data_IF_738435008604
#
_entry.id   IF_738435008604
#
_cell.length_a   1.000
_cell.length_b   1.000
_cell.length_c   1.000
_cell.angle_alpha   90.00
_cell.angle_beta   90.00
_cell.angle_gamma   90.00
#
_symmetry.space_group_name_H-M   'P 1'
#
loop_
_entity.id
_entity.type
_entity.pdbx_description
1 polymer ?
#
# COMPACT_ATOMS: atom_id res chain seq x y z
N UNK A 1 73.55 -15.44 39.69
CA UNK A 1 73.43 -14.91 38.50
C UNK A 1 72.46 -14.79 37.80
N UNK A 2 71.42 -14.37 37.34
CA UNK A 2 70.17 -14.86 36.53
C UNK A 2 68.77 -15.40 37.33
N UNK A 3 68.08 -14.81 37.24
CA UNK A 3 66.77 -15.03 36.36
C UNK A 3 66.31 -13.52 36.45
N UNK A 4 65.87 -12.74 35.38
CA UNK A 4 65.22 -11.32 35.47
C UNK A 4 63.48 -12.12 34.61
N UNK A 5 62.74 -12.29 35.42
CA UNK A 5 61.14 -12.02 34.63
C UNK A 5 61.01 -11.07 34.14
N UNK A 6 60.51 -11.15 32.78
CA UNK A 6 59.90 -9.93 32.39
C UNK A 6 58.45 -10.48 32.37
N UNK A 7 57.63 -8.79 32.84
CA UNK A 7 56.29 -8.54 32.91
C UNK A 7 55.60 -8.61 31.23
N UNK A 8 55.08 -9.23 30.92
CA UNK A 8 54.51 -9.09 29.66
C UNK A 8 52.82 -8.55 30.29
N UNK A 9 52.48 -7.23 29.89
CA UNK A 9 51.08 -7.08 30.13
C UNK A 9 50.50 -6.76 28.39
N UNK A 10 49.86 -7.78 28.33
CA UNK A 10 49.27 -8.37 27.27
C UNK A 10 47.92 -6.95 27.67
N UNK A 11 47.79 -6.01 26.77
CA UNK A 11 46.47 -5.08 26.54
C UNK A 11 45.19 -5.56 25.57
N UNK A 12 44.20 -6.16 25.96
CA UNK A 12 43.33 -6.82 25.14
C UNK A 12 42.53 -5.37 24.94
N UNK A 13 42.74 -5.20 23.44
CA UNK A 13 41.76 -4.29 22.77
C UNK A 13 40.16 -4.85 22.81
N UNK A 14 38.91 -4.35 23.67
CA UNK A 14 37.99 -4.73 23.87
C UNK A 14 37.08 -3.84 22.71
N UNK A 15 37.15 -4.32 21.56
CA UNK A 15 36.44 -3.74 20.56
C UNK A 15 34.95 -3.86 20.64
N UNK A 16 34.79 -1.99 20.87
CA UNK A 16 32.89 -2.19 21.11
C UNK A 16 32.87 -1.75 19.66
N UNK A 17 31.88 -2.82 18.80
CA UNK A 17 31.32 -2.86 17.80
C UNK A 17 29.86 -2.04 17.72
N UNK A 18 30.68 -1.08 16.83
CA UNK A 18 29.65 -0.54 16.58
C UNK A 18 28.17 -0.93 16.03
N UNK A 19 27.36 -1.54 16.18
CA UNK A 19 26.42 -1.38 15.53
C UNK A 19 25.71 -0.67 15.04
N UNK A 20 25.53 -0.30 13.93
CA UNK A 20 24.83 0.59 12.70
C UNK A 20 23.60 0.59 13.39
N UNK A 21 22.80 1.56 13.87
CA UNK A 21 21.37 1.48 14.10
C UNK A 21 20.71 1.97 12.92
N UNK A 22 20.16 1.24 12.13
CA UNK A 22 19.50 1.35 10.76
C UNK A 22 18.46 2.18 11.91
N UNK A 23 18.05 3.61 11.57
CA UNK A 23 16.76 4.58 11.88
C UNK A 23 15.81 3.98 10.33
N UNK A 24 14.95 3.13 10.67
CA UNK A 24 14.06 3.55 9.60
C UNK A 24 13.15 4.94 9.67
N UNK A 25 13.49 5.38 8.15
CA UNK A 25 12.47 6.40 7.85
C UNK A 25 11.71 6.47 6.82
N UNK A 26 10.63 7.44 7.27
CA UNK A 26 9.62 7.60 6.22
C UNK A 26 9.88 7.74 4.76
N UNK A 27 9.50 7.21 4.09
CA UNK A 27 9.65 7.10 2.27
C UNK A 27 8.28 7.13 1.64
N UNK A 28 8.23 8.35 0.59
CA UNK A 28 7.35 8.17 -0.34
C UNK A 28 7.47 7.08 -1.39
N UNK A 29 6.70 6.63 -1.64
CA UNK A 29 6.90 5.27 -2.61
C UNK A 29 5.61 4.96 -3.64
N UNK A 30 5.82 4.80 -4.92
CA UNK A 30 5.14 4.92 -6.08
C UNK A 30 4.57 3.95 -6.36
N UNK A 31 3.52 3.30 -6.58
CA UNK A 31 3.28 2.21 -6.72
C UNK A 31 2.26 1.75 -8.35
N UNK A 32 3.13 1.67 -9.05
CA UNK A 32 1.89 0.82 -10.15
C UNK A 32 0.93 0.36 -10.45
N UNK A 33 -0.18 0.55 -10.85
CA UNK A 33 -1.02 -0.08 -10.93
C UNK A 33 -1.20 -1.79 -11.47
N UNK A 34 -1.03 -3.02 -10.87
CA UNK A 34 -0.75 -4.32 -11.22
C UNK A 34 -1.97 -4.75 -12.42
N UNK A 35 -3.37 -4.40 -12.25
CA UNK A 35 -4.09 -4.41 -13.14
C UNK A 35 -5.21 -2.97 -12.97
N UNK A 36 -5.96 -3.12 -13.80
CA UNK A 36 -6.76 -1.79 -14.10
C UNK A 36 -8.32 -2.17 -14.78
N UNK A 37 -9.30 -1.64 -14.91
CA UNK A 37 -10.11 -1.71 -16.16
C UNK A 37 -11.35 -1.13 -15.74
N UNK A 38 -12.21 -1.85 -16.35
CA UNK A 38 -13.71 -1.82 -15.84
C UNK A 38 -14.18 -2.90 -15.44
N UNK A 39 -15.96 -3.05 -14.78
CA UNK A 39 -16.53 -4.04 -14.86
C UNK A 39 -18.14 -3.66 -15.51
N UNK A 40 -18.94 -4.36 -15.86
CA UNK A 40 -20.43 -3.94 -16.29
C UNK A 40 -21.38 -4.96 -15.98
N UNK A 41 -22.25 -4.71 -16.27
CA UNK A 41 -23.57 -5.54 -16.14
C UNK A 41 -24.08 -6.44 -17.13
N UNK A 42 -23.76 -5.78 -18.83
CA UNK A 42 -24.20 -6.16 -20.06
C UNK A 42 -23.30 -6.08 -21.31
N UNK A 43 -22.14 -5.64 -21.43
CA UNK A 43 -21.28 -5.89 -22.44
C UNK A 43 -20.05 -6.92 -22.34
N UNK A 44 -19.51 -7.47 -22.86
CA UNK A 44 -18.31 -8.44 -22.97
C UNK A 44 -17.25 -7.42 -22.70
N UNK A 45 -15.72 -8.12 -21.98
CA UNK A 45 -14.90 -7.47 -21.97
C UNK A 45 -13.38 -8.41 -21.91
N UNK A 46 -12.14 -7.82 -22.38
CA UNK A 46 -10.94 -8.65 -22.20
C UNK A 46 -10.25 -8.48 -21.25
N UNK A 47 -9.58 -9.08 -20.90
CA UNK A 47 -8.33 -8.99 -20.06
C UNK A 47 -7.28 -8.26 -20.32
N UNK A 48 -6.96 -7.83 -21.57
CA UNK A 48 -6.28 -6.79 -21.71
C UNK A 48 -6.54 -5.24 -22.22
N UNK A 49 -7.95 -5.44 -21.38
CA UNK A 49 -8.39 -3.72 -21.48
C UNK A 49 -8.46 -3.43 -20.75
N UNK A 50 -7.32 -2.15 -20.32
CA UNK A 50 -7.11 -1.50 -19.24
C UNK A 50 -8.07 -0.38 -18.90
N UNK A 51 -8.84 0.11 -20.06
CA UNK A 51 -9.15 1.10 -20.23
C UNK A 51 -9.57 1.31 -18.71
N UNK A 52 -9.85 2.31 -17.84
CA UNK A 52 -10.80 2.51 -16.51
C UNK A 52 -12.24 3.83 -16.53
N UNK A 53 -12.56 3.41 -17.61
CA UNK A 53 -13.93 4.25 -17.85
C UNK A 53 -15.06 4.18 -16.61
N UNK A 54 -15.85 5.29 -16.02
CA UNK A 54 -16.57 5.12 -14.98
C UNK A 54 -17.78 6.15 -15.24
N UNK A 55 -18.49 5.39 -15.10
CA UNK A 55 -19.66 6.04 -15.41
C UNK A 55 -20.80 5.54 -16.80
N UNK A 56 -21.62 5.99 -17.09
CA UNK A 56 -22.56 6.08 -17.97
C UNK A 56 -22.29 5.99 -19.60
N UNK A 57 -21.73 5.20 -20.80
CA UNK A 57 -21.56 5.60 -21.56
C UNK A 57 -22.40 4.46 -22.68
N UNK A 58 -23.47 5.49 -23.20
CA UNK A 58 -24.80 4.72 -23.70
C UNK A 58 -24.38 3.17 -24.39
N UNK A 59 -25.24 2.06 -23.84
CA UNK A 59 -26.49 2.30 -22.88
C UNK A 59 -25.75 1.47 -21.75
N UNK A 60 -24.40 1.41 -21.49
CA UNK A 60 -23.56 0.60 -20.59
C UNK A 60 -22.91 1.37 -19.49
N UNK A 61 -23.50 0.92 -17.93
CA UNK A 61 -22.77 1.72 -16.94
C UNK A 61 -21.54 0.91 -16.69
N UNK A 62 -20.47 1.24 -16.27
CA UNK A 62 -19.21 1.31 -16.11
C UNK A 62 -18.96 1.13 -14.55
N UNK A 63 -17.97 0.69 -14.13
CA UNK A 63 -17.27 1.09 -12.62
C UNK A 63 -15.86 0.48 -12.93
N UNK A 64 -15.10 1.46 -12.40
CA UNK A 64 -13.30 0.85 -12.81
C UNK A 64 -12.75 0.25 -11.77
N UNK A 65 -12.02 -0.48 -11.60
CA UNK A 65 -11.11 -0.41 -10.52
C UNK A 65 -9.48 -0.27 -10.68
N UNK A 66 -8.99 -0.28 -9.62
CA UNK A 66 -7.49 -0.46 -9.47
C UNK A 66 -6.75 -1.33 -8.56
N UNK A 67 -5.77 -2.11 -9.01
CA UNK A 67 -5.15 -3.45 -8.36
C UNK A 67 -3.70 -2.84 -7.87
N UNK A 68 -3.24 -2.96 -6.67
CA UNK A 68 -1.60 -2.52 -6.34
C UNK A 68 -1.19 -3.61 -5.63
N UNK A 69 0.43 -4.14 -6.24
CA UNK A 69 0.86 -5.43 -5.37
C UNK A 69 1.42 -4.45 -4.04
N UNK A 70 1.07 -4.67 -3.03
CA UNK A 70 1.56 -3.65 -1.51
C UNK A 70 3.15 -5.25 -0.86
N UNK A 71 3.45 -5.71 -1.89
CA UNK A 71 4.39 -6.67 -1.81
C UNK A 71 5.73 -5.94 -0.68
N UNK A 72 5.94 -4.80 -1.09
CA UNK A 72 7.13 -3.52 -0.40
C UNK A 72 6.95 -2.91 0.86
N UNK A 73 5.22 -2.71 0.98
CA UNK A 73 5.00 -1.55 1.64
C UNK A 73 5.06 -2.10 3.47
N UNK A 74 5.72 -1.45 4.18
CA UNK A 74 5.80 -1.52 5.60
C UNK A 74 5.14 -0.18 5.96
N UNK A 75 4.05 -0.31 6.80
CA UNK A 75 3.41 0.91 7.38
C UNK A 75 2.92 2.21 6.38
N UNK A 76 1.76 1.98 6.45
CA UNK A 76 1.70 3.59 5.37
C UNK A 76 1.08 4.41 6.37
N UNK A 77 1.21 6.07 6.61
CA UNK A 77 0.40 7.13 6.81
C UNK A 77 -0.34 7.59 6.07
N UNK A 78 -0.33 7.59 4.57
CA UNK A 78 -1.31 8.77 3.57
C UNK A 78 -1.09 8.04 2.48
N UNK A 79 -1.85 7.93 1.87
CA UNK A 79 -2.20 7.40 0.35
C UNK A 79 -2.94 8.17 -0.50
N UNK A 80 -2.39 8.34 -1.84
CA UNK A 80 -3.12 8.69 -2.64
C UNK A 80 -3.19 8.47 -3.76
N UNK A 81 -4.27 8.03 -4.49
CA UNK A 81 -4.59 7.38 -5.66
C UNK A 81 -4.22 8.74 -7.02
N UNK A 82 -3.59 8.07 -8.06
CA UNK A 82 -3.04 9.32 -9.13
C UNK A 82 -3.79 8.33 -10.21
N UNK A 83 -4.33 8.78 -10.93
CA UNK A 83 -4.79 8.57 -12.50
C UNK A 83 -4.92 10.01 -13.35
N UNK A 84 -4.72 8.98 -15.25
CA UNK A 84 -4.42 10.71 -15.75
C UNK A 84 -6.04 10.81 -16.36
N UNK A 85 -6.51 12.30 -16.74
CA UNK A 85 -7.79 12.39 -16.83
C UNK A 85 -8.69 11.47 -18.04
N UNK A 86 -7.77 11.44 -19.23
CA UNK A 86 -8.47 10.78 -20.63
C UNK A 86 -9.76 11.61 -20.82
N UNK A 87 -10.48 11.64 -21.59
CA UNK A 87 -12.32 11.94 -21.80
C UNK A 87 -13.42 11.73 -20.68
N UNK A 88 -13.54 12.81 -20.45
CA UNK A 88 -15.38 12.85 -20.07
C UNK A 88 -16.31 13.44 -20.77
N UNK A 89 -17.28 12.88 -20.30
CA UNK A 89 -18.76 13.88 -20.57
C UNK A 89 -19.81 14.21 -19.89
N UNK A 90 -20.78 14.43 -20.23
CA UNK A 90 -22.36 14.94 -19.61
C UNK A 90 -21.94 16.11 -18.64
N UNK A 91 -22.25 16.30 -17.30
CA UNK A 91 -22.81 17.33 -16.42
C UNK A 91 -21.10 18.32 -16.45
N UNK A 92 -20.84 18.86 -16.65
CA UNK A 92 -19.72 19.90 -15.98
C UNK A 92 -18.90 19.62 -14.76
N UNK A 93 -19.50 18.63 -14.10
CA UNK A 93 -18.73 18.21 -12.93
C UNK A 93 -19.57 16.74 -12.64
N UNK A 94 -19.13 15.71 -12.34
CA UNK A 94 -18.99 14.49 -11.81
C UNK A 94 -19.04 13.99 -10.18
N UNK A 95 -19.78 14.01 -9.49
CA UNK A 95 -19.29 12.76 -8.27
C UNK A 95 -18.60 11.40 -8.42
N UNK A 96 -17.40 11.18 -8.04
CA UNK A 96 -16.71 10.11 -8.00
C UNK A 96 -16.63 9.36 -6.21
N UNK A 97 -16.83 8.73 -6.44
CA UNK A 97 -16.78 7.69 -5.33
C UNK A 97 -15.60 6.63 -5.40
N UNK A 98 -14.63 6.36 -4.03
CA UNK A 98 -13.93 5.22 -4.34
C UNK A 98 -14.22 4.66 -3.41
N UNK A 99 -14.18 3.21 -3.54
CA UNK A 99 -14.99 2.12 -2.45
C UNK A 99 -13.73 1.21 -2.33
N UNK A 100 -13.63 0.09 -1.12
CA UNK A 100 -13.24 -1.09 -1.07
C UNK A 100 -13.31 -2.37 -2.09
N UNK A 101 -12.51 -3.00 -1.57
CA UNK A 101 -13.21 -3.95 -3.15
C UNK A 101 -12.94 -5.31 -1.95
N UNK A 102 -13.84 -6.24 -2.15
CA UNK A 102 -14.44 -7.60 -1.43
C UNK A 102 -13.92 -8.75 -2.59
N UNK A 103 -13.95 -8.33 -3.67
CA UNK A 103 -13.93 -9.75 -5.17
C UNK A 103 -12.00 -9.43 -4.94
N UNK A 104 -11.20 -10.97 -5.09
CA UNK A 104 -10.08 -10.67 -5.20
C UNK A 104 -9.48 -10.22 -6.27
N UNK A 105 -7.86 -10.19 -6.11
CA UNK A 105 -7.22 -9.42 -7.08
C UNK A 105 -7.27 -10.18 -8.63
N UNK A 106 -7.02 -11.39 -8.54
CA UNK A 106 -6.74 -12.34 -9.58
C UNK A 106 -8.20 -12.38 -10.07
N UNK A 107 -9.75 -12.58 -9.58
CA UNK A 107 -10.95 -12.44 -10.38
C UNK A 107 -10.89 -11.05 -10.93
N UNK A 108 -10.50 -10.57 -10.44
CA UNK A 108 -10.74 -8.41 -11.02
C UNK A 108 -9.90 -8.96 -12.48
N UNK A 109 -8.99 -9.62 -12.41
CA UNK A 109 -7.79 -9.72 -13.09
C UNK A 109 -8.67 -10.19 -14.79
N UNK A 110 -10.17 -11.12 -14.26
CA UNK A 110 -10.40 -11.92 -15.42
C UNK A 110 -11.54 -11.55 -16.35
N UNK A 111 -11.27 -10.25 -16.52
CA UNK A 111 -12.16 -9.21 -17.27
C UNK A 111 -12.67 -9.80 -18.58
N UNK A 112 -12.69 -10.91 -19.14
CA UNK A 112 -12.78 -11.98 -20.01
C UNK A 112 -14.02 -12.71 -19.46
N UNK A 113 -14.45 -12.96 -17.84
CA UNK A 113 -15.59 -13.37 -17.59
C UNK A 113 -17.15 -12.26 -17.13
N UNK A 114 -16.58 -10.87 -18.07
CA UNK A 114 -17.78 -9.98 -17.58
C UNK A 114 -18.77 -9.86 -19.04
N UNK A 115 -19.87 -9.99 -18.51
CA UNK A 115 -20.64 -9.18 -17.38
C UNK A 115 -21.08 -9.95 -16.09
N UNK A 116 -20.20 -9.25 -15.03
CA UNK A 116 -21.17 -9.89 -13.99
C UNK A 116 -21.41 -8.49 -13.00
N UNK A 117 -22.52 -8.59 -12.18
CA UNK A 117 -23.25 -7.71 -11.61
C UNK A 117 -22.57 -7.65 -9.54
N UNK A 118 -22.13 -9.01 -9.36
CA UNK A 118 -21.45 -9.00 -7.89
C UNK A 118 -20.45 -8.33 -8.11
N UNK A 119 -19.45 -8.51 -8.71
CA UNK A 119 -18.44 -8.04 -9.19
C UNK A 119 -18.47 -6.12 -9.55
N UNK A 120 -19.45 -5.91 -10.30
CA UNK A 120 -20.07 -4.32 -10.64
C UNK A 120 -20.34 -3.97 -9.58
N UNK A 121 -21.39 -4.22 -8.88
CA UNK A 121 -21.64 -3.97 -7.26
C UNK A 121 -20.38 -3.81 -5.97
N UNK A 122 -19.65 -4.44 -6.27
CA UNK A 122 -18.65 -4.32 -5.35
C UNK A 122 -17.97 -3.06 -5.73
N UNK A 123 -17.43 -2.88 -6.95
CA UNK A 123 -16.74 -1.37 -7.20
C UNK A 123 -17.45 -0.12 -6.85
N UNK A 124 -18.39 -0.40 -6.33
CA UNK A 124 -19.24 0.62 -6.25
C UNK A 124 -19.69 0.80 -5.13
N UNK A 125 -19.77 0.06 -3.98
CA UNK A 125 -20.29 0.46 -2.81
C UNK A 125 -19.22 0.23 -1.63
N UNK A 126 -20.23 -0.35 -0.34
CA UNK A 126 -19.06 -0.55 0.95
C UNK A 126 -18.51 0.33 1.50
N UNK A 127 -17.37 -0.02 2.11
CA UNK A 127 -16.24 1.41 2.81
C UNK A 127 -16.09 2.15 2.03
N UNK A 128 -16.30 3.14 2.19
CA UNK A 128 -15.98 4.91 1.01
C UNK A 128 -14.36 5.08 1.75
N UNK A 129 -14.13 4.77 0.61
CA UNK A 129 -12.30 5.69 0.39
C UNK A 129 -12.14 7.07 0.20
N UNK A 130 -13.34 7.76 -0.22
CA UNK A 130 -13.38 9.26 -0.73
C UNK A 130 -14.47 9.37 -1.40
N UNK A 131 -14.54 10.39 -1.40
CA UNK A 131 -15.73 11.57 -2.42
C UNK A 131 -15.19 12.70 -3.58
N UNK A 132 -15.06 13.01 -4.55
CA UNK A 132 -14.60 13.71 -4.76
C UNK A 132 -15.23 14.52 -6.19
N UNK A 133 -15.18 15.77 -6.28
CA UNK A 133 -16.14 16.49 -7.87
C UNK A 133 -14.94 16.61 -8.43
N UNK A 134 -15.41 16.14 -9.62
CA UNK A 134 -14.16 15.79 -10.87
C UNK A 134 -14.82 16.57 -12.71
N UNK A 135 -13.68 17.79 -12.39
CA UNK A 135 -14.36 18.00 -13.85
C UNK A 135 -14.60 17.48 -14.81
N UNK A 136 -15.06 17.04 -15.80
CA UNK A 136 -15.48 16.04 -17.27
C UNK A 136 -14.60 17.15 -18.34
N UNK A 137 -14.06 17.92 -17.97
CA UNK A 137 -13.20 18.80 -19.15
C UNK A 137 -12.01 18.99 -18.26
N UNK A 138 -10.94 19.03 -19.09
CA UNK A 138 -9.35 19.64 -19.23
C UNK A 138 -8.48 19.14 -19.59
N UNK A 139 -7.17 18.99 -19.55
CA UNK A 139 -5.85 18.25 -20.08
C UNK A 139 -6.20 17.27 -20.04
N UNK A 140 -6.18 16.04 -21.41
CA UNK A 140 -6.11 14.74 -20.94
C UNK A 140 -5.11 14.35 -20.46
N UNK A 141 -4.26 14.90 -20.24
CA UNK A 141 -2.94 14.15 -20.06
C UNK A 141 -2.91 14.71 -18.09
N UNK A 142 -4.04 15.46 -17.64
CA UNK A 142 -3.41 15.84 -16.58
C UNK A 142 -3.30 14.85 -15.79
N UNK A 143 -2.92 14.64 -14.86
CA UNK A 143 -2.87 13.24 -13.98
C UNK A 143 -3.68 14.36 -12.33
N UNK A 144 -4.45 13.26 -12.19
CA UNK A 144 -5.59 13.78 -11.01
C UNK A 144 -5.09 13.11 -10.16
N UNK A 145 -5.15 13.53 -8.74
CA UNK A 145 -4.43 12.94 -7.68
C UNK A 145 -6.16 13.40 -6.41
N UNK A 146 -6.35 11.99 -5.98
CA UNK A 146 -7.03 11.57 -4.86
C UNK A 146 -6.31 11.28 -3.79
N UNK A 147 -6.36 12.23 -2.73
CA UNK A 147 -5.99 12.01 -1.21
C UNK A 147 -7.11 11.23 -0.89
N UNK A 148 -6.99 9.75 -0.39
CA UNK A 148 -7.50 8.85 0.16
C UNK A 148 -7.74 8.97 1.95
N UNK A 149 -8.79 8.72 2.06
CA UNK A 149 -9.01 8.79 3.77
C UNK A 149 -8.55 7.63 4.24
N UNK A 150 -8.77 7.60 6.14
CA UNK A 150 -8.50 6.76 7.18
C UNK A 150 -9.16 5.58 6.64
N UNK A 151 -10.08 5.27 6.42
CA UNK A 151 -10.62 4.05 6.25
C UNK A 151 -9.44 2.98 4.89
N UNK A 152 -9.01 3.74 3.87
CA UNK A 152 -8.14 3.36 2.74
C UNK A 152 -7.20 3.09 3.76
N UNK A 153 -6.45 3.78 4.13
CA UNK A 153 -5.33 4.04 4.75
C UNK A 153 -5.24 2.76 6.23
N UNK A 154 -6.13 2.57 6.79
CA UNK A 154 -6.37 1.01 7.70
C UNK A 154 -6.28 0.03 6.66
N UNK A 155 -6.93 0.32 5.69
CA UNK A 155 -7.08 -1.41 4.62
C UNK A 155 -5.59 -1.83 3.74
N UNK A 156 -5.28 -0.70 3.20
CA UNK A 156 -3.70 -0.70 2.84
C UNK A 156 -2.78 -1.53 4.00
N UNK A 157 -2.81 -1.01 5.10
CA UNK A 157 -1.86 -1.23 6.07
C UNK A 157 -2.50 -2.96 6.27
N UNK A 158 -4.02 -3.25 7.00
CA UNK A 158 -4.15 -4.14 6.47
C UNK A 158 -3.71 -5.76 5.64
N UNK A 159 -3.53 -4.91 4.11
CA UNK A 159 -3.42 -5.63 3.33
C UNK A 159 -1.54 -6.02 3.15
N UNK A 160 -0.83 -5.52 4.07
CA UNK A 160 0.79 -4.93 3.71
C UNK A 160 0.73 -7.24 3.06
N UNK A 161 1.77 -7.00 2.43
CA UNK A 161 2.15 -7.93 1.63
C UNK A 161 1.84 -8.54 0.38
N UNK A 162 0.24 -8.08 0.53
CA UNK A 162 -0.69 -8.75 -0.12
C UNK A 162 -1.11 -7.64 -1.40
N UNK A 163 -2.22 -7.63 -2.71
CA UNK A 163 -2.81 -6.84 -3.22
C UNK A 163 -3.91 -5.98 -2.48
N UNK A 164 -3.66 -4.93 -3.15
CA UNK A 164 -5.12 -3.92 -2.28
C UNK A 164 -5.64 -3.26 -3.56
N UNK A 165 -7.12 -3.45 -3.59
CA UNK A 165 -8.08 -3.13 -4.76
C UNK A 165 -8.78 -1.96 -4.43
N UNK A 166 -8.58 -1.19 -5.30
CA UNK A 166 -10.06 -0.18 -5.23
C UNK A 166 -10.96 0.12 -6.26
N UNK A 167 -12.06 0.22 -6.21
CA UNK A 167 -13.03 0.16 -6.87
C UNK A 167 -13.83 2.36 -7.11
N UNK A 168 -14.16 1.99 -7.97
CA UNK A 168 -14.26 3.70 -8.72
C UNK A 168 -16.21 3.92 -9.45
N UNK A 169 -16.92 4.50 -8.62
CA UNK A 169 -18.01 4.68 -9.39
C UNK A 169 -18.91 6.11 -9.12
N UNK A 170 -19.23 6.39 -10.10
CA UNK A 170 -20.12 8.17 -10.44
C UNK A 170 -21.15 7.53 -9.36
N UNK A 171 -21.22 9.13 -8.52
CA UNK A 171 -22.44 8.83 -7.73
C UNK A 171 -23.91 9.89 -7.72
N UNK A 172 -24.30 9.96 -7.16
CA UNK A 172 -25.76 10.60 -7.44
C UNK A 172 -26.42 10.63 -8.71
N UNK A 173 -27.17 11.58 -9.13
CA UNK A 173 -28.48 11.46 -10.37
C UNK A 173 -27.67 11.95 -11.44
N UNK A 174 -27.28 11.21 -12.24
CA UNK A 174 -25.91 11.20 -13.42
C UNK A 174 -26.98 11.77 -14.66
N UNK A 175 -28.28 12.04 -14.73
CA UNK A 175 -29.13 12.39 -15.85
C UNK A 175 -29.48 11.23 -16.97
N UNK A 176 -29.30 12.29 -18.06
CA UNK A 176 -29.54 11.36 -19.36
C UNK A 176 -28.35 11.67 -20.08
N UNK A 177 -28.16 10.35 -21.26
CA UNK A 177 -26.95 10.99 -22.43
C UNK A 177 -25.59 9.95 -21.63
N UNK A 178 -24.77 10.39 -21.76
CA UNK A 178 -22.88 9.89 -21.72
C UNK A 178 -22.97 10.61 -20.60
N UNK A 179 -22.42 10.17 -19.42
CA UNK A 179 -21.78 10.56 -18.04
C UNK A 179 -20.53 9.75 -17.65
N UNK A 180 -19.91 9.95 -17.98
CA UNK A 180 -18.73 9.18 -17.58
C UNK A 180 -17.05 10.25 -17.50
N UNK A 181 -15.88 9.48 -16.90
CA UNK A 181 -15.12 10.04 -17.01
C UNK A 181 -14.13 8.92 -17.32
N UNK A 182 -12.82 9.33 -17.96
CA UNK A 182 -12.04 8.34 -17.84
C UNK A 182 -11.85 7.27 -18.63
N UNK A 183 -12.71 8.10 -20.23
CA UNK A 183 -12.80 7.46 -20.85
C UNK A 183 -11.97 7.44 -22.53
N UNK A 184 -11.37 6.24 -22.93
CA UNK A 184 -10.28 6.12 -23.81
C UNK A 184 -8.91 5.71 -23.33
N UNK A 185 -9.20 5.66 -21.74
CA UNK A 185 -7.84 5.74 -21.13
C UNK A 185 -6.72 4.12 -21.53
N UNK A 186 -6.32 4.28 -22.44
CA UNK A 186 -5.17 3.19 -23.00
C UNK A 186 -4.16 3.57 -22.84
N UNK A 187 -3.18 3.02 -22.32
CA UNK A 187 -1.68 2.91 -22.28
C UNK A 187 -1.22 3.70 -21.59
N UNK A 188 -1.79 3.96 -20.09
CA UNK A 188 -1.50 4.84 -19.12
C UNK A 188 -2.02 3.54 -17.54
N UNK A 189 -0.98 3.84 -16.89
CA UNK A 189 -1.13 2.87 -15.55
C UNK A 189 -1.57 3.88 -14.50
N UNK A 190 -2.48 3.79 -13.39
CA UNK A 190 -2.53 4.15 -12.21
C UNK A 190 -1.67 4.60 -11.50
N UNK A 191 -1.41 5.24 -10.49
CA UNK A 191 -0.06 5.49 -9.49
C UNK A 191 -1.01 5.65 -7.92
N UNK A 192 -0.75 4.48 -7.09
CA UNK A 192 -0.81 4.63 -6.04
C UNK A 192 0.65 5.28 -5.07
N UNK A 193 0.53 6.85 -4.58
CA UNK A 193 1.81 6.86 -3.96
C UNK A 193 0.96 7.14 -2.16
N UNK A 194 2.24 6.35 -1.40
CA UNK A 194 2.49 6.73 0.00
C UNK A 194 3.36 6.94 0.48
N UNK A 195 3.05 7.66 1.70
CA UNK A 195 4.24 7.95 2.80
C UNK A 195 4.26 6.62 3.95
N UNK A 196 4.64 6.13 3.73
CA UNK A 196 5.44 4.74 4.85
C UNK A 196 5.99 5.72 6.38
N UNK A 197 5.76 4.64 7.13
CA UNK A 197 6.10 5.24 8.58
C UNK A 197 7.65 4.73 8.22
N UNK A 198 8.42 4.93 9.34
CA UNK A 198 9.41 4.03 9.69
C UNK A 198 8.65 2.82 11.03
N UNK A 199 9.76 1.47 10.42
CA UNK A 199 9.25 0.17 10.78
C UNK A 199 9.35 0.63 12.76
N UNK A 200 8.72 -0.18 13.54
CA UNK A 200 9.32 0.08 14.75
C UNK A 200 10.44 -0.56 15.00
N UNK A 201 11.37 0.02 15.32
CA UNK A 201 12.91 -1.01 15.11
C UNK A 201 12.85 -1.64 16.39
N UNK A 202 13.04 -3.02 15.65
CA UNK A 202 12.94 -3.86 16.13
C UNK A 202 13.84 -3.58 17.17
N UNK A 203 14.14 -3.41 18.39
CA UNK A 203 15.34 -3.19 19.18
C UNK A 203 15.77 -4.65 19.55
N UNK A 204 16.44 -5.10 18.69
CA UNK A 204 16.69 -6.60 18.82
C UNK A 204 17.37 -6.53 20.19
N UNK A 205 16.84 -7.19 20.98
CA UNK A 205 17.40 -7.98 21.91
C UNK A 205 18.91 -7.62 22.83
N UNK A 206 19.75 -6.54 22.67
CA UNK A 206 21.04 -5.97 23.58
C UNK A 206 20.50 -5.20 24.74
N UNK A 207 19.66 -5.97 25.90
CA UNK A 207 19.53 -5.04 27.16
C UNK A 207 21.40 -5.80 27.74
N UNK A 208 22.32 -5.55 27.45
CA UNK A 208 23.40 -5.64 28.03
C UNK A 208 23.49 -5.00 29.30
N UNK A 209 22.84 -5.80 30.15
CA UNK A 209 23.04 -5.42 31.65
C UNK A 209 24.30 -6.03 32.04
N UNK A 210 25.20 -5.26 31.84
CA UNK A 210 26.83 -5.61 32.04
C UNK A 210 26.84 -6.70 33.68
N UNK A 211 27.66 -7.23 33.03
CA UNK A 211 27.96 -7.83 34.55
C UNK A 211 29.03 -7.14 35.10
N UNK A 212 28.70 -6.72 36.76
CA UNK A 212 29.24 -6.03 37.54
C UNK A 212 29.88 -7.49 38.30
N UNK A 213 31.17 -7.39 38.14
CA UNK A 213 31.91 -8.72 38.79
C UNK A 213 31.89 -8.81 40.51
N UNK A 214 32.07 -9.74 41.10
CA UNK A 214 32.93 -10.17 41.83
C UNK A 214 33.41 -8.90 43.51
N UNK A 215 32.33 -9.81 44.53
CA UNK A 215 33.03 -9.52 45.75
C UNK A 215 32.81 -10.55 46.71
N UNK A 216 32.72 -11.39 47.40
CA UNK A 216 33.43 -12.12 47.96
C UNK A 216 33.65 -13.30 48.43
N UNK A 217 34.82 -14.02 48.91
CA UNK A 217 35.23 -15.39 49.17
C UNK A 217 34.39 -15.47 50.13
N UNK A 218 33.51 -16.80 50.51
CA UNK A 218 34.19 -17.94 51.50
C UNK A 218 33.70 -19.58 50.92
N UNK A 219 34.35 -20.20 50.31
CA UNK A 219 33.91 -21.85 50.49
C UNK A 219 34.59 -22.03 51.83
N UNK A 220 33.74 -22.72 52.89
CA UNK A 220 34.48 -23.09 53.79
C UNK A 220 34.23 -25.29 53.30
N UNK A 221 35.70 -25.32 53.25
CA UNK A 221 35.39 -26.70 52.69
C UNK A 221 34.58 -27.88 53.63
N UNK A 222 34.01 -28.50 53.38
CA UNK A 222 33.44 -29.79 54.20
C UNK A 222 35.16 -30.84 53.93
N UNK A 223 35.00 -31.40 54.88
CA UNK A 223 36.08 -33.07 54.99
C UNK A 223 35.34 -33.59 55.81
N UNK A 224 35.66 -34.50 55.32
CA UNK A 224 35.05 -36.02 56.08
C UNK A 224 35.84 -37.00 56.81
N UNK A 225 35.55 -38.00 58.03
CA UNK A 225 35.73 -39.09 58.44
C UNK A 225 37.47 -38.40 59.07
N UNK A 226 37.81 -38.92 60.57
CA UNK A 226 37.99 -39.80 61.56
C UNK A 226 36.80 -40.15 62.64
#
# INVERSE_FOLDING_TARGET
MKNCYKLAITAAIVGFGLGTLNIAQAATVSLSSSNQGWWNTITSNTNINDNYITGNYSPVSFRSFFTFDLGTLAGVSSATLQVQRFEGSGNPTQTLGFFDVSTSADVLAQKANNPDTNIYNDLGSGKNYGTFNVSTSGDQNEILSFVLNSDAIADINARSGQFFSIGGALLGDLGFGDQYLFGLSFDSSATLVVNTVPEPGTISGAALVGIIGLCLKRKRKAFQNV
#
